data_IF_563749521070
#
_entry.id   IF_563749521070
#
_cell.length_a   1.000
_cell.length_b   1.000
_cell.length_c   1.000
_cell.angle_alpha   90.00
_cell.angle_beta   90.00
_cell.angle_gamma   90.00
#
_symmetry.space_group_name_H-M   'P 1'
#
loop_
_entity.id
_entity.type
_entity.pdbx_description
1 polymer ?
#
# COMPACT_ATOMS: atom_id res chain seq x y z
N UNK A 1 -72.41 9.10 3.99
CA UNK A 1 -73.16 8.04 4.35
C UNK A 1 -72.83 6.33 4.62
N UNK A 2 -72.13 6.31 5.37
CA UNK A 2 -72.44 4.67 6.46
C UNK A 2 -72.68 3.85 5.05
N UNK A 3 -72.33 2.37 4.83
CA UNK A 3 -71.31 1.20 5.76
C UNK A 3 -70.57 0.15 5.04
N UNK A 4 -69.73 -0.44 5.88
CA UNK A 4 -68.94 -1.12 5.66
C UNK A 4 -69.84 -2.67 5.43
N UNK A 5 -69.06 -3.60 4.52
CA UNK A 5 -69.21 -4.95 4.69
C UNK A 5 -67.55 -5.42 4.86
N UNK A 6 -67.14 -6.36 5.31
CA UNK A 6 -66.03 -6.90 5.50
C UNK A 6 -66.53 -8.47 5.50
N UNK A 7 -66.49 -9.41 4.42
CA UNK A 7 -66.71 -10.80 4.71
C UNK A 7 -65.14 -11.55 4.56
N UNK A 8 -64.94 -11.90 5.60
CA UNK A 8 -63.97 -12.86 5.55
C UNK A 8 -64.40 -14.40 4.87
N UNK A 9 -63.66 -15.09 4.06
CA UNK A 9 -63.83 -16.27 3.16
C UNK A 9 -62.44 -17.24 2.84
N UNK A 10 -62.83 -18.45 3.90
CA UNK A 10 -61.72 -19.56 4.29
C UNK A 10 -60.50 -19.60 3.25
N UNK A 11 -59.45 -19.95 3.21
CA UNK A 11 -58.75 -21.06 2.31
C UNK A 11 -59.14 -21.93 1.95
N UNK A 12 -58.27 -21.39 0.35
CA UNK A 12 -58.10 -22.89 -0.36
C UNK A 12 -56.48 -22.77 -0.78
N UNK A 13 -56.39 -24.00 -0.06
CA UNK A 13 -55.09 -24.81 -0.23
C UNK A 13 -54.53 -25.26 -1.82
N UNK A 14 -53.99 -24.19 -2.65
CA UNK A 14 -54.00 -25.04 -4.21
C UNK A 14 -52.18 -24.93 -4.13
N UNK A 15 -51.81 -25.64 -3.83
CA UNK A 15 -50.31 -25.94 -4.19
C UNK A 15 -50.26 -26.08 -5.66
N UNK A 16 -50.11 -25.52 -6.57
CA UNK A 16 -49.22 -25.70 -7.98
C UNK A 16 -47.99 -25.57 -7.31
N UNK A 17 -47.30 -26.51 -7.70
CA UNK A 17 -45.61 -26.65 -8.14
C UNK A 17 -45.05 -26.01 -9.40
N UNK A 18 -45.17 -24.73 -9.00
CA UNK A 18 -44.44 -24.08 -10.42
C UNK A 18 -43.19 -24.27 -10.18
N UNK A 19 -42.58 -25.13 -11.16
CA UNK A 19 -40.78 -25.34 -10.98
C UNK A 19 -40.40 -23.42 -11.22
N UNK A 20 -39.53 -22.86 -10.14
CA UNK A 20 -38.83 -21.92 -10.60
C UNK A 20 -38.00 -22.32 -11.72
N UNK A 21 -37.98 -22.36 -12.95
CA UNK A 21 -37.22 -21.90 -13.83
C UNK A 21 -36.73 -20.67 -13.53
N UNK A 22 -35.64 -20.26 -12.80
CA UNK A 22 -34.97 -18.97 -12.47
C UNK A 22 -34.71 -19.07 -14.25
N UNK A 23 -34.90 -17.90 -15.19
CA UNK A 23 -34.20 -18.06 -15.79
C UNK A 23 -32.69 -16.88 -16.07
N UNK A 24 -31.71 -17.40 -15.92
CA UNK A 24 -30.66 -17.09 -16.48
C UNK A 24 -30.65 -15.77 -16.80
N UNK A 25 -31.11 -14.52 -16.11
CA UNK A 25 -30.74 -13.24 -16.74
C UNK A 25 -29.32 -13.39 -17.34
N UNK A 26 -28.87 -12.53 -17.82
CA UNK A 26 -27.71 -12.24 -18.48
C UNK A 26 -26.77 -12.03 -17.22
N UNK A 27 -25.97 -12.45 -17.75
CA UNK A 27 -24.32 -12.38 -16.58
C UNK A 27 -24.51 -10.82 -16.00
N UNK A 28 -24.31 -11.17 -14.64
CA UNK A 28 -24.59 -9.63 -13.84
C UNK A 28 -23.13 -8.99 -14.00
N UNK A 29 -22.70 -8.24 -15.07
CA UNK A 29 -21.70 -7.82 -15.16
C UNK A 29 -20.99 -6.27 -14.33
N UNK A 30 -20.21 -6.08 -13.47
CA UNK A 30 -19.95 -5.27 -12.93
C UNK A 30 -20.36 -3.80 -13.12
N UNK A 31 -20.97 -2.90 -12.73
CA UNK A 31 -21.71 -1.91 -13.62
C UNK A 31 -20.36 -0.74 -13.20
N UNK A 32 -20.10 -0.22 -14.06
CA UNK A 32 -18.91 0.70 -14.35
C UNK A 32 -19.50 2.16 -14.24
N UNK A 33 -19.34 3.65 -14.11
CA UNK A 33 -19.55 4.88 -14.23
C UNK A 33 -19.32 5.67 -15.28
N UNK A 34 -20.18 6.87 -15.89
CA UNK A 34 -20.08 7.44 -16.95
C UNK A 34 -18.63 7.85 -17.45
N UNK A 35 -17.77 7.31 -16.96
CA UNK A 35 -16.29 7.77 -17.45
C UNK A 35 -16.09 6.36 -19.00
N UNK A 36 -17.33 5.20 -18.64
CA UNK A 36 -17.01 4.16 -19.67
C UNK A 36 -17.33 4.95 -21.71
N UNK A 37 -17.73 5.92 -21.77
CA UNK A 37 -17.89 6.43 -22.82
C UNK A 37 -16.50 6.87 -23.54
N UNK A 38 -16.07 7.89 -22.79
CA UNK A 38 -14.46 8.52 -23.08
C UNK A 38 -13.66 7.54 -22.75
N UNK A 39 -13.54 6.43 -21.83
CA UNK A 39 -12.43 5.48 -22.43
C UNK A 39 -12.95 4.42 -23.25
N UNK A 40 -14.27 3.72 -23.90
CA UNK A 40 -14.39 2.73 -25.02
C UNK A 40 -14.20 4.01 -26.11
N UNK A 41 -13.82 5.34 -26.69
CA UNK A 41 -13.71 6.43 -26.94
C UNK A 41 -11.92 6.64 -27.45
N UNK A 42 -11.59 6.15 -26.69
CA UNK A 42 -9.76 6.43 -26.22
C UNK A 42 -9.30 5.15 -26.82
N UNK A 43 -9.81 3.76 -26.70
CA UNK A 43 -10.06 2.64 -26.91
C UNK A 43 -9.80 2.56 -28.69
N UNK A 44 -10.98 2.95 -28.71
CA UNK A 44 -11.03 3.00 -30.22
C UNK A 44 -9.80 3.86 -30.97
N UNK A 45 -9.54 4.98 -30.69
CA UNK A 45 -8.22 5.89 -31.13
C UNK A 45 -7.20 4.91 -31.28
N UNK A 46 -7.10 3.89 -30.26
CA UNK A 46 -5.90 3.40 -30.31
C UNK A 46 -5.64 1.86 -30.99
N UNK A 47 -6.82 1.84 -31.44
CA UNK A 47 -7.11 0.36 -32.16
C UNK A 47 -7.20 -0.80 -31.23
N UNK A 48 -7.77 -0.38 -30.12
CA UNK A 48 -7.65 -1.76 -29.39
C UNK A 48 -9.62 -1.93 -29.36
N UNK A 49 -10.22 -2.16 -30.10
CA UNK A 49 -11.47 -2.63 -30.54
C UNK A 49 -11.90 -3.66 -29.51
N UNK A 50 -11.24 -4.71 -29.27
CA UNK A 50 -11.81 -6.18 -28.00
C UNK A 50 -11.92 -4.88 -27.16
N UNK A 51 -11.38 -4.30 -26.43
CA UNK A 51 -11.52 -3.09 -25.32
C UNK A 51 -12.61 -2.37 -25.22
N UNK A 52 -12.64 -1.61 -26.88
CA UNK A 52 -13.56 -0.68 -26.73
C UNK A 52 -15.29 -1.59 -26.85
N UNK A 53 -15.57 -2.52 -26.79
CA UNK A 53 -16.55 -3.50 -27.12
C UNK A 53 -17.33 -3.43 -25.92
N UNK A 54 -16.50 -4.31 -24.99
CA UNK A 54 -16.52 -4.33 -23.80
C UNK A 54 -17.08 -3.41 -22.70
N UNK A 55 -16.86 -2.20 -22.96
CA UNK A 55 -17.26 -0.62 -22.66
C UNK A 55 -18.24 -0.48 -22.55
N UNK A 56 -18.67 -0.66 -24.24
CA UNK A 56 -19.75 0.07 -25.13
C UNK A 56 -21.16 -0.93 -24.52
N UNK A 57 -20.99 -2.43 -24.24
CA UNK A 57 -21.63 -3.28 -23.89
C UNK A 57 -22.36 -3.08 -22.07
N UNK A 58 -21.00 -2.55 -21.67
CA UNK A 58 -21.54 -1.99 -20.34
C UNK A 58 -22.29 -0.69 -20.33
N UNK A 59 -22.10 0.50 -20.98
CA UNK A 59 -22.93 1.42 -21.50
C UNK A 59 -24.28 1.81 -21.42
N UNK A 60 -25.43 0.21 -21.13
CA UNK A 60 -26.36 0.27 -21.81
C UNK A 60 -27.42 1.18 -21.94
N UNK A 61 -27.45 2.32 -23.10
CA UNK A 61 -28.76 2.55 -23.32
C UNK A 61 -28.64 3.57 -24.66
N UNK A 62 -27.24 3.40 -25.46
CA UNK A 62 -26.62 4.71 -27.04
C UNK A 62 -26.00 4.09 -27.52
N UNK A 63 -25.51 2.53 -27.04
CA UNK A 63 -24.68 1.32 -27.91
C UNK A 63 -25.10 0.61 -28.77
N UNK A 64 -26.52 0.34 -29.01
CA UNK A 64 -26.52 -1.28 -29.91
C UNK A 64 -26.07 -0.72 -31.40
N UNK A 65 -25.98 0.67 -31.76
CA UNK A 65 -25.48 0.62 -32.93
C UNK A 65 -24.09 0.60 -33.44
N UNK A 66 -23.65 1.63 -32.14
CA UNK A 66 -21.79 1.33 -31.88
C UNK A 66 -21.28 0.27 -31.66
N UNK A 67 -21.90 -0.58 -31.29
CA UNK A 67 -21.68 -2.12 -31.20
C UNK A 67 -21.77 -2.83 -31.84
N UNK A 68 -22.83 -3.16 -32.85
CA UNK A 68 -22.94 -3.64 -33.68
C UNK A 68 -21.90 -2.96 -35.06
N UNK A 69 -21.29 -1.97 -35.12
CA UNK A 69 -20.23 -1.43 -35.82
C UNK A 69 -19.12 -1.64 -35.49
N UNK A 70 -18.96 -1.83 -34.22
CA UNK A 70 -17.32 -1.88 -33.47
C UNK A 70 -17.63 -3.82 -33.86
N UNK A 71 -18.44 -4.52 -33.50
CA UNK A 71 -18.62 -6.04 -33.93
C UNK A 71 -18.29 -6.06 -35.47
N UNK A 72 -18.28 -5.32 -35.99
CA UNK A 72 -18.28 -5.50 -37.68
C UNK A 72 -16.65 -5.31 -37.81
N UNK A 73 -16.39 -4.26 -37.34
CA UNK A 73 -14.57 -4.14 -37.08
C UNK A 73 -13.79 -5.10 -36.69
N UNK A 74 -14.27 -5.58 -35.39
CA UNK A 74 -13.73 -7.14 -34.84
C UNK A 74 -13.93 -7.83 -35.91
N UNK A 75 -15.04 -8.22 -36.84
CA UNK A 75 -14.98 -9.38 -37.33
C UNK A 75 -13.94 -8.93 -38.40
N UNK A 76 -13.80 -7.70 -39.18
CA UNK A 76 -12.83 -7.44 -40.44
C UNK A 76 -11.47 -7.53 -39.68
N UNK A 77 -11.37 -7.29 -38.43
CA UNK A 77 -9.27 -7.49 -38.22
C UNK A 77 -9.34 -8.86 -37.96
N UNK A 78 -10.36 -9.68 -37.59
CA UNK A 78 -10.14 -11.21 -37.72
C UNK A 78 -10.07 -11.86 -39.11
N UNK A 79 -10.64 -11.45 -39.76
CA UNK A 79 -10.67 -11.43 -41.39
C UNK A 79 -9.09 -11.34 -41.93
N UNK A 80 -8.70 -9.96 -41.76
CA UNK A 80 -7.48 -9.64 -42.23
C UNK A 80 -6.27 -10.58 -41.20
N UNK A 81 -6.38 -10.85 -39.88
CA UNK A 81 -5.18 -11.45 -39.33
C UNK A 81 -5.54 -12.74 -40.16
N UNK A 82 -6.46 -13.62 -40.37
CA UNK A 82 -6.69 -14.90 -41.12
C UNK A 82 -6.00 -14.33 -42.33
N UNK A 83 -5.96 -13.63 -43.37
CA UNK A 83 -5.59 -13.69 -44.59
C UNK A 83 -4.15 -13.25 -44.28
N UNK A 84 -4.01 -12.64 -43.37
CA UNK A 84 -2.23 -12.74 -42.63
C UNK A 84 -1.68 -13.77 -42.74
N UNK A 85 -1.91 -14.52 -41.95
CA UNK A 85 -1.98 -16.22 -41.83
C UNK A 85 -1.53 -17.02 -42.36
N UNK A 86 -2.98 -17.06 -43.41
CA UNK A 86 -2.90 -17.57 -44.77
C UNK A 86 -1.39 -17.14 -46.01
N UNK A 87 -1.64 -15.97 -45.85
CA UNK A 87 -0.66 -15.52 -46.59
C UNK A 87 0.80 -15.78 -46.18
N UNK A 88 1.34 -15.63 -44.62
CA UNK A 88 2.35 -15.93 -44.08
C UNK A 88 2.60 -17.50 -44.30
N UNK A 89 1.49 -18.40 -44.01
CA UNK A 89 1.79 -20.01 -44.35
C UNK A 89 2.10 -20.08 -45.61
N UNK A 90 1.12 -19.91 -46.84
CA UNK A 90 1.86 -19.46 -48.69
C UNK A 90 3.42 -19.45 -48.30
N UNK A 91 3.63 -18.39 -48.20
CA UNK A 91 5.01 -17.61 -47.91
C UNK A 91 5.85 -19.07 -47.50
N UNK A 92 5.71 -19.81 -46.45
CA UNK A 92 6.51 -20.99 -45.88
C UNK A 92 7.09 -20.24 -44.41
N UNK A 93 6.59 -18.83 -43.84
CA UNK A 93 6.96 -18.10 -42.65
C UNK A 93 5.64 -18.77 -41.60
N UNK A 94 6.13 -19.96 -41.25
CA UNK A 94 5.04 -20.99 -40.47
C UNK A 94 5.23 -20.51 -38.89
N UNK A 95 5.77 -19.42 -38.79
CA UNK A 95 6.18 -18.61 -37.15
C UNK A 95 5.23 -17.49 -37.29
N UNK A 96 5.68 -16.72 -38.09
CA UNK A 96 4.70 -15.77 -38.31
C UNK A 96 2.73 -15.79 -38.76
N UNK A 97 2.85 -17.45 -39.38
CA UNK A 97 1.61 -17.63 -39.62
C UNK A 97 0.94 -17.98 -38.30
N UNK A 98 1.69 -18.53 -37.63
CA UNK A 98 1.22 -19.34 -36.04
C UNK A 98 1.00 -17.83 -35.24
N UNK A 99 1.64 -16.60 -35.69
CA UNK A 99 1.48 -15.86 -34.68
C UNK A 99 -0.21 -14.89 -35.00
N UNK A 100 -0.01 -14.68 -36.16
CA UNK A 100 -1.42 -14.18 -36.82
C UNK A 100 -2.63 -15.24 -35.83
N UNK A 101 -2.47 -16.28 -36.26
CA UNK A 101 -3.09 -17.55 -35.78
C UNK A 101 -4.05 -17.74 -34.02
N UNK A 102 -2.61 -17.19 -33.35
CA UNK A 102 -3.00 -16.82 -32.00
C UNK A 102 -3.41 -15.67 -31.68
N UNK A 103 -3.13 -14.51 -32.26
CA UNK A 103 -4.34 -13.27 -32.19
C UNK A 103 -5.88 -13.20 -32.51
N UNK A 104 -6.23 -14.20 -33.69
CA UNK A 104 -7.09 -14.08 -33.66
C UNK A 104 -8.45 -15.09 -32.86
N UNK A 105 -7.34 -16.25 -32.47
CA UNK A 105 -7.87 -16.73 -30.76
C UNK A 105 -7.82 -16.06 -29.66
N UNK A 106 -7.14 -14.80 -29.62
CA UNK A 106 -7.22 -14.03 -29.13
C UNK A 106 -8.18 -13.06 -28.63
N UNK A 107 -8.70 -12.57 -30.03
CA UNK A 107 -9.91 -12.04 -30.57
C UNK A 107 -11.15 -13.15 -29.97
N UNK A 108 -11.40 -14.17 -30.71
CA UNK A 108 -12.34 -15.40 -30.29
C UNK A 108 -12.06 -16.42 -30.36
N UNK A 109 -11.50 -16.75 -28.67
CA UNK A 109 -10.94 -18.28 -28.22
C UNK A 109 -11.94 -19.38 -28.75
N UNK A 110 -13.34 -19.18 -29.16
CA UNK A 110 -13.84 -20.50 -30.06
C UNK A 110 -13.44 -20.62 -31.67
N UNK A 111 -12.72 -19.47 -32.43
CA UNK A 111 -12.73 -19.75 -33.48
C UNK A 111 -11.90 -20.95 -33.94
N UNK A 112 -13.01 -21.88 -34.68
CA UNK A 112 -13.15 -22.93 -35.43
C UNK A 112 -12.02 -23.41 -36.25
N UNK A 113 -12.17 -22.35 -37.45
CA UNK A 113 -10.82 -22.25 -38.56
C UNK A 113 -9.98 -22.05 -38.32
N UNK A 114 -9.46 -20.89 -37.79
CA UNK A 114 -7.93 -20.58 -36.71
C UNK A 114 -7.29 -21.68 -35.83
N UNK A 115 -8.48 -22.59 -35.00
CA UNK A 115 -7.83 -23.59 -34.39
C UNK A 115 -7.94 -24.82 -35.30
N UNK A 116 -8.71 -25.33 -36.40
CA UNK A 116 -8.24 -25.77 -37.35
C UNK A 116 -6.80 -25.69 -38.36
N UNK A 117 -6.24 -24.58 -38.27
CA UNK A 117 -5.50 -23.79 -39.05
C UNK A 117 -4.19 -24.15 -38.51
N UNK A 118 -4.33 -23.96 -37.59
CA UNK A 118 -3.11 -23.77 -36.42
C UNK A 118 -2.50 -25.09 -35.82
N UNK A 119 -3.65 -25.74 -36.11
CA UNK A 119 -3.48 -27.44 -35.85
C UNK A 119 -3.00 -28.42 -36.68
N UNK A 120 -3.44 -27.47 -38.08
CA UNK A 120 -3.08 -28.58 -39.07
C UNK A 120 -1.49 -28.13 -39.93
N UNK A 121 -0.70 -26.95 -39.44
CA UNK A 121 0.38 -25.90 -39.23
C UNK A 121 1.15 -26.74 -38.29
N UNK A 122 0.29 -26.70 -36.94
CA UNK A 122 1.45 -27.45 -36.17
C UNK A 122 1.46 -28.90 -36.16
N UNK A 123 1.35 -29.38 -36.62
CA UNK A 123 1.24 -31.01 -37.69
C UNK A 123 2.69 -31.32 -38.46
N UNK A 124 2.97 -30.06 -38.93
CA UNK A 124 4.25 -29.70 -40.06
C UNK A 124 5.22 -29.74 -39.26
N UNK A 125 5.61 -28.86 -38.93
CA UNK A 125 7.09 -27.64 -38.97
C UNK A 125 7.70 -27.70 -37.40
N UNK A 126 6.78 -26.79 -36.62
CA UNK A 126 7.27 -25.96 -35.35
C UNK A 126 6.57 -26.43 -33.96
N UNK A 127 7.61 -27.67 -33.72
CA UNK A 127 6.48 -28.40 -32.45
C UNK A 127 7.43 -28.38 -31.12
N UNK A 128 6.99 -28.65 -30.03
CA UNK A 128 7.81 -29.48 -29.36
C UNK A 128 6.74 -30.63 -28.78
N UNK A 129 7.70 -31.80 -29.36
CA UNK A 129 6.45 -33.21 -29.28
C UNK A 129 6.39 -33.62 -27.70
N UNK A 130 5.16 -33.52 -27.21
CA UNK A 130 4.90 -34.34 -25.67
C UNK A 130 3.69 -35.27 -25.94
N UNK A 131 4.15 -36.47 -25.11
CA UNK A 131 3.61 -37.64 -24.75
C UNK A 131 2.57 -37.06 -23.42
N UNK A 132 1.52 -37.25 -23.50
CA UNK A 132 0.23 -36.93 -22.22
C UNK A 132 1.08 -38.32 -21.55
N UNK A 133 1.60 -38.22 -20.28
CA UNK A 133 1.62 -38.95 -19.30
C UNK A 133 0.64 -39.45 -18.24
N UNK A 134 0.59 -40.29 -17.46
CA UNK A 134 -0.72 -40.74 -16.98
C UNK A 134 -1.25 -40.24 -15.85
N UNK A 135 -2.07 -39.31 -15.87
CA UNK A 135 -2.97 -38.51 -15.09
C UNK A 135 -2.49 -36.98 -15.25
N UNK A 136 -1.20 -36.46 -16.30
CA UNK A 136 -0.67 -34.99 -16.48
C UNK A 136 -1.84 -34.14 -16.44
N UNK A 137 -1.75 -32.77 -15.83
CA UNK A 137 -2.94 -31.64 -16.29
C UNK A 137 -2.50 -31.15 -17.18
N UNK A 138 -3.05 -30.23 -18.08
CA UNK A 138 -2.50 -28.94 -18.95
C UNK A 138 -1.15 -28.21 -18.11
N UNK A 139 -1.45 -28.02 -16.94
CA UNK A 139 -0.11 -27.44 -15.72
C UNK A 139 1.27 -27.92 -15.82
N UNK A 140 1.21 -29.40 -15.92
CA UNK A 140 2.10 -30.13 -15.88
C UNK A 140 2.72 -30.44 -17.30
N UNK A 141 2.10 -30.50 -18.16
CA UNK A 141 2.72 -30.16 -19.45
C UNK A 141 3.15 -28.72 -19.69
N UNK A 142 2.35 -27.90 -19.49
CA UNK A 142 2.87 -26.38 -19.98
C UNK A 142 4.37 -25.85 -19.16
N UNK A 143 4.30 -26.31 -17.58
CA UNK A 143 5.01 -26.39 -16.79
C UNK A 143 6.73 -27.69 -17.46
N UNK A 144 6.73 -28.60 -17.97
CA UNK A 144 7.42 -29.35 -18.62
C UNK A 144 7.91 -28.71 -20.46
N UNK A 145 6.83 -28.59 -20.97
CA UNK A 145 7.51 -28.07 -22.30
C UNK A 145 8.10 -26.49 -22.48
N UNK A 146 7.05 -25.83 -21.58
CA UNK A 146 7.45 -24.11 -21.86
C UNK A 146 8.35 -23.73 -20.76
N UNK A 147 8.84 -24.45 -19.69
CA UNK A 147 9.22 -24.26 -18.43
C UNK A 147 8.14 -23.28 -17.88
N UNK A 148 6.80 -23.19 -17.90
CA UNK A 148 6.18 -22.06 -17.76
C UNK A 148 4.22 -22.67 -17.34
N UNK A 149 4.77 -22.95 -16.01
CA UNK A 149 2.96 -23.28 -15.53
C UNK A 149 1.75 -23.02 -16.13
N UNK A 150 2.17 -21.71 -16.31
CA UNK A 150 0.91 -20.57 -16.54
C UNK A 150 0.37 -20.76 -17.78
N UNK A 151 1.08 -21.50 -18.66
CA UNK A 151 0.66 -21.81 -20.24
C UNK A 151 -0.17 -22.65 -20.47
N UNK A 152 -0.31 -23.27 -19.35
CA UNK A 152 -1.70 -24.38 -19.51
C UNK A 152 -3.02 -24.21 -20.21
N UNK A 153 -3.42 -22.94 -20.22
CA UNK A 153 -4.35 -22.61 -21.08
C UNK A 153 -4.35 -22.23 -22.02
N UNK A 154 -3.09 -21.91 -22.82
CA UNK A 154 -2.83 -22.37 -24.26
C UNK A 154 -2.78 -23.90 -24.40
N UNK A 155 -2.73 -25.16 -23.37
CA UNK A 155 -2.46 -25.79 -23.88
C UNK A 155 -3.99 -26.31 -23.97
N UNK A 156 -4.93 -26.20 -23.02
CA UNK A 156 -6.36 -26.52 -22.93
C UNK A 156 -6.53 -25.12 -23.90
N UNK A 157 -6.74 -24.63 -24.99
CA UNK A 157 -7.27 -24.21 -26.01
C UNK A 157 -7.13 -24.63 -26.93
N UNK A 158 -5.69 -25.07 -27.15
CA UNK A 158 -5.15 -25.77 -28.61
C UNK A 158 -5.82 -27.60 -28.20
N UNK A 159 -6.07 -28.40 -27.01
CA UNK A 159 -5.93 -29.42 -26.70
C UNK A 159 -7.46 -29.47 -25.66
N UNK A 160 -8.54 -30.44 -25.67
CA UNK A 160 -9.57 -30.44 -24.98
C UNK A 160 -9.21 -30.97 -23.66
N UNK A 161 -10.14 -30.47 -22.41
CA UNK A 161 -9.51 -30.65 -20.85
C UNK A 161 -9.48 -32.87 -21.30
N UNK A 162 -10.12 -33.44 -21.99
CA UNK A 162 -9.85 -34.72 -21.58
C UNK A 162 -8.33 -35.43 -22.28
N UNK A 163 -7.78 -34.97 -21.82
CA UNK A 163 -6.21 -35.93 -21.83
C UNK A 163 -5.82 -36.67 -21.91
N UNK A 164 -6.23 -37.74 -22.62
CA UNK A 164 -6.03 -39.25 -22.52
C UNK A 164 -4.05 -39.70 -22.37
N UNK A 165 -4.26 -40.30 -21.74
CA UNK A 165 -2.67 -41.41 -21.20
C UNK A 165 -2.34 -41.44 -22.91
N UNK A 166 -0.87 -41.07 -22.96
CA UNK A 166 -0.52 -41.69 -24.33
C UNK A 166 -0.72 -41.22 -25.59
N UNK A 167 -1.42 -39.86 -25.32
CA UNK A 167 -1.81 -39.05 -26.22
C UNK A 167 -0.62 -38.21 -26.60
N UNK A 168 -0.14 -38.26 -28.25
CA UNK A 168 0.69 -37.36 -28.56
C UNK A 168 0.38 -35.94 -29.11
N UNK A 169 1.06 -34.71 -28.06
CA UNK A 169 0.03 -33.48 -28.78
C UNK A 169 1.45 -32.51 -28.97
N UNK A 170 0.86 -32.03 -30.42
CA UNK A 170 1.83 -30.79 -31.09
C UNK A 170 1.58 -29.38 -30.51
N UNK A 171 2.78 -29.21 -29.79
CA UNK A 171 2.66 -28.32 -28.78
C UNK A 171 3.45 -26.52 -29.43
N UNK A 172 2.84 -25.28 -30.15
CA UNK A 172 3.72 -24.96 -30.70
C UNK A 172 4.96 -24.10 -29.65
N UNK A 173 5.74 -24.01 -30.61
CA UNK A 173 7.49 -23.36 -30.25
C UNK A 173 7.15 -21.90 -30.03
N UNK A 174 6.53 -21.38 -29.11
CA UNK A 174 6.66 -20.09 -28.85
C UNK A 174 7.40 -19.36 -28.43
N UNK A 175 7.69 -18.27 -28.60
CA UNK A 175 8.82 -17.61 -27.63
C UNK A 175 7.54 -17.44 -26.09
N UNK A 176 8.34 -18.13 -25.18
CA UNK A 176 7.72 -18.64 -24.06
C UNK A 176 6.88 -16.98 -23.26
N UNK A 177 7.50 -15.64 -23.45
CA UNK A 177 7.45 -14.40 -22.88
C UNK A 177 6.16 -13.75 -24.15
N UNK A 178 5.69 -14.53 -25.12
CA UNK A 178 4.54 -13.56 -25.90
C UNK A 178 3.28 -14.56 -25.29
N UNK A 179 3.32 -16.01 -24.90
CA UNK A 179 2.55 -17.10 -24.38
C UNK A 179 2.09 -16.45 -23.32
N UNK A 180 3.30 -16.10 -22.27
CA UNK A 180 3.11 -16.57 -20.56
C UNK A 180 2.47 -15.10 -20.51
N UNK A 181 2.50 -13.67 -20.66
CA UNK A 181 1.17 -12.58 -20.43
C UNK A 181 -0.19 -13.10 -21.21
N UNK A 182 -0.02 -14.13 -21.98
CA UNK A 182 -1.49 -13.59 -22.83
C UNK A 182 -1.88 -14.56 -22.15
N UNK A 183 -1.34 -15.67 -21.90
CA UNK A 183 -2.90 -17.09 -21.65
C UNK A 183 -2.71 -16.99 -19.87
N UNK A 184 -1.71 -16.60 -19.08
CA UNK A 184 -2.36 -16.18 -17.90
C UNK A 184 -3.41 -15.28 -17.25
N UNK A 185 -3.80 -13.97 -18.06
CA UNK A 185 -4.94 -13.23 -17.78
C UNK A 185 -6.24 -13.60 -17.54
N UNK A 186 -6.58 -14.66 -18.67
CA UNK A 186 -8.16 -14.83 -18.40
C UNK A 186 -8.41 -15.54 -17.17
N UNK A 187 -7.64 -16.44 -16.95
CA UNK A 187 -7.96 -16.96 -15.33
C UNK A 187 -7.64 -16.21 -13.94
N UNK A 188 -6.95 -15.41 -14.16
CA UNK A 188 -6.32 -14.06 -12.98
C UNK A 188 -7.85 -13.07 -13.47
N UNK A 189 -8.53 -12.88 -14.36
CA UNK A 189 -9.27 -11.91 -14.72
C UNK A 189 -11.00 -12.37 -14.29
N UNK A 190 -10.90 -13.79 -14.62
CA UNK A 190 -12.09 -15.02 -13.65
C UNK A 190 -12.28 -14.83 -12.38
N UNK A 191 -10.88 -15.12 -11.78
CA UNK A 191 -10.80 -15.14 -10.17
C UNK A 191 -11.01 -13.72 -9.49
N UNK A 192 -10.55 -12.49 -10.34
CA UNK A 192 -10.49 -11.07 -9.77
C UNK A 192 -12.03 -10.68 -9.47
N UNK A 193 -13.21 -11.00 -10.63
CA UNK A 193 -14.10 -10.92 -10.88
C UNK A 193 -14.79 -12.00 -10.15
N UNK A 194 -14.66 -13.04 -9.46
CA UNK A 194 -15.16 -13.95 -8.38
C UNK A 194 -15.50 -13.17 -6.98
N UNK A 195 -14.64 -13.07 -6.84
CA UNK A 195 -12.74 -12.13 -5.73
C UNK A 195 -14.01 -10.47 -5.65
N UNK A 196 -14.33 -9.99 -6.62
CA UNK A 196 -15.26 -8.96 -6.16
C UNK A 196 -16.60 -8.94 -6.52
N UNK A 197 -17.09 -9.98 -6.77
CA UNK A 197 -18.86 -10.05 -6.46
C UNK A 197 -18.73 -11.22 -4.93
N UNK A 198 -17.62 -11.65 -4.57
CA UNK A 198 -17.56 -12.14 -2.90
C UNK A 198 -17.25 -11.05 -1.84
N UNK A 199 -17.66 -9.70 -2.61
CA UNK A 199 -16.78 -8.46 -1.51
C UNK A 199 -15.29 -9.06 -0.75
N UNK A 200 -14.49 -10.06 -1.18
CA UNK A 200 -13.00 -10.02 -1.02
C UNK A 200 -11.84 -9.24 -1.11
N UNK A 201 -11.80 -8.33 -0.51
CA UNK A 201 -11.09 -7.07 -1.18
C UNK A 201 -9.36 -7.54 -1.15
N UNK A 202 -8.88 -8.26 -0.36
CA UNK A 202 -7.87 -8.41 -0.21
C UNK A 202 -6.94 -9.01 -1.24
N UNK A 203 -8.05 -10.32 -1.58
CA UNK A 203 -7.49 -11.35 -2.34
C UNK A 203 -7.74 -10.29 -3.76
N UNK A 204 -8.69 -9.76 -3.82
CA UNK A 204 -8.90 -8.95 -5.31
C UNK A 204 -7.95 -8.09 -5.20
N UNK A 205 -7.71 -7.50 -4.52
CA UNK A 205 -6.24 -6.36 -4.50
C UNK A 205 -5.07 -7.18 -5.53
N UNK A 206 -4.56 -8.30 -4.48
CA UNK A 206 -3.36 -8.96 -5.21
C UNK A 206 -3.55 -9.56 -6.34
N UNK A 207 -4.50 -10.03 -6.35
CA UNK A 207 -4.71 -10.59 -8.02
C UNK A 207 -4.72 -9.75 -9.22
N UNK A 208 -5.60 -8.58 -8.71
CA UNK A 208 -5.63 -7.58 -9.83
C UNK A 208 -4.29 -6.62 -10.34
N UNK A 209 -3.66 -6.52 -8.81
CA UNK A 209 -1.85 -5.97 -9.08
C UNK A 209 -1.12 -7.10 -9.75
N UNK A 210 -1.29 -8.21 -9.49
CA UNK A 210 -0.62 -9.35 -10.42
C UNK A 210 -1.01 -9.50 -11.69
N UNK A 211 -2.14 -9.08 -12.55
CA UNK A 211 -2.63 -8.60 -13.94
C UNK A 211 -2.08 -7.55 -14.22
N UNK A 212 -1.82 -6.19 -13.04
CA UNK A 212 -0.89 -5.02 -14.03
C UNK A 212 0.30 -5.20 -13.89
N UNK A 213 0.77 -6.24 -13.25
CA UNK A 213 2.25 -6.49 -13.59
C UNK A 213 3.02 -6.57 -14.87
N UNK A 214 1.93 -7.74 -15.37
CA UNK A 214 2.44 -8.17 -16.63
C UNK A 214 1.16 -7.18 -17.55
N UNK A 215 0.17 -7.08 -17.07
CA UNK A 215 -0.68 -5.56 -18.12
C UNK A 215 -0.75 -4.36 -17.53
N UNK A 216 -0.18 -3.80 -17.20
CA UNK A 216 -0.08 -2.53 -16.43
C UNK A 216 -1.27 -1.47 -17.02
N UNK A 217 -1.32 -1.52 -18.45
CA UNK A 217 -3.00 -0.94 -18.66
C UNK A 217 -3.85 -1.31 -19.11
N UNK A 218 -3.92 -2.34 -18.31
CA UNK A 218 -5.27 -2.89 -18.02
C UNK A 218 -6.19 -2.19 -17.49
N UNK A 219 -7.27 -2.27 -17.89
CA UNK A 219 -8.43 -1.08 -17.14
C UNK A 219 -9.26 -1.59 -16.70
N UNK A 220 -10.11 -2.97 -16.73
CA UNK A 220 -9.86 -3.51 -15.57
C UNK A 220 -9.72 -3.67 -14.64
N UNK A 221 -8.41 -4.72 -14.47
CA UNK A 221 -7.78 -4.52 -13.17
C UNK A 221 -7.22 -3.47 -12.74
N UNK A 222 -6.83 -2.27 -13.74
CA UNK A 222 -6.96 -1.43 -12.27
C UNK A 222 -8.55 -0.90 -12.09
N UNK A 223 -9.17 -0.67 -12.69
CA UNK A 223 -10.83 -0.61 -11.53
C UNK A 223 -11.31 -1.49 -10.33
N UNK A 224 -10.52 -2.89 -10.71
CA UNK A 224 -10.66 -4.04 -9.69
C UNK A 224 -9.61 -3.65 -8.35
N UNK A 225 -8.33 -3.05 -8.74
CA UNK A 225 -7.28 -2.65 -7.79
C UNK A 225 -7.84 -1.73 -7.03
N UNK A 226 -8.30 -0.64 -7.43
CA UNK A 226 -9.22 1.16 -7.06
C UNK A 226 -10.11 0.63 -6.15
N UNK A 227 -10.82 -0.41 -6.80
CA UNK A 227 -12.12 -0.92 -5.82
C UNK A 227 -12.03 -1.35 -4.27
N UNK A 228 -11.03 -2.33 -4.69
CA UNK A 228 -10.40 -3.25 -3.74
C UNK A 228 -9.23 -2.37 -2.70
N UNK A 229 -8.62 -1.52 -2.76
CA UNK A 229 -8.10 -0.46 -2.08
C UNK A 229 -8.98 -0.05 -1.47
N UNK A 230 -9.61 1.12 -2.06
CA UNK A 230 -10.88 1.98 -1.45
C UNK A 230 -11.67 1.42 -0.13
N UNK A 231 -11.99 -0.07 -0.81
CA UNK A 231 -13.35 -0.86 0.12
C UNK A 231 -12.43 -1.40 1.29
N UNK A 232 -11.22 -1.25 1.57
CA UNK A 232 -10.12 -2.20 2.40
C UNK A 232 -9.73 -0.66 3.59
N UNK A 233 -9.66 0.37 2.76
CA UNK A 233 -9.34 1.91 3.50
C UNK A 233 -10.35 2.34 3.92
N UNK A 234 -11.63 2.66 3.50
CA UNK A 234 -13.15 2.45 4.35
C UNK A 234 -12.72 1.39 5.45
N UNK A 235 -12.79 0.11 5.39
CA UNK A 235 -12.79 -1.29 6.29
C UNK A 235 -11.73 -0.75 7.93
N UNK A 236 -10.69 -0.30 7.19
CA UNK A 236 -9.78 0.13 8.44
C UNK A 236 -10.24 1.57 8.70
N UNK A 237 -10.54 2.44 8.15
CA UNK A 237 -10.86 3.53 8.52
C UNK A 237 -12.00 3.52 9.78
N UNK A 238 -13.07 2.50 9.57
CA UNK A 238 -13.94 2.61 10.41
C UNK A 238 -13.40 1.68 11.73
N UNK A 239 -13.06 0.51 11.92
CA UNK A 239 -11.72 0.34 13.12
C UNK A 239 -10.34 1.08 13.29
N UNK A 240 -10.79 2.62 13.36
CA UNK A 240 -9.31 3.33 13.70
C UNK A 240 -8.59 3.19 13.43
N UNK A 241 -8.05 2.18 13.02
CA UNK A 241 -6.34 1.99 11.94
C UNK A 241 -6.40 3.10 11.26
N UNK A 242 -6.01 4.10 11.24
CA UNK A 242 -6.25 5.36 10.32
C UNK A 242 -4.31 5.88 9.25
N UNK A 243 -3.89 4.82 10.18
CA UNK A 243 -2.42 4.54 9.10
C UNK A 243 -2.27 3.98 7.84
N UNK A 244 -2.75 2.19 8.25
CA UNK A 244 -3.25 1.59 7.21
C UNK A 244 -4.23 1.93 6.51
N UNK A 245 -5.49 2.80 6.76
CA UNK A 245 -6.50 3.58 5.69
C UNK A 245 -5.57 3.74 5.23
N UNK A 246 -5.31 4.67 5.67
CA UNK A 246 -4.05 5.99 4.38
C UNK A 246 -2.83 5.53 3.56
N UNK A 247 -2.90 4.77 3.93
CA UNK A 247 -1.66 3.68 2.85
C UNK A 247 -2.38 3.13 1.54
N UNK A 248 -4.01 2.21 2.11
CA UNK A 248 -4.82 1.62 1.37
C UNK A 248 -5.17 2.94 0.32
N UNK A 249 -5.75 4.40 0.86
CA UNK A 249 -6.47 5.41 -0.26
C UNK A 249 -5.15 5.71 -1.26
N UNK A 250 -4.13 5.77 -0.59
CA UNK A 250 -2.64 6.13 -1.49
C UNK A 250 -2.39 5.44 -2.56
N UNK A 251 -3.09 4.14 -2.93
CA UNK A 251 -3.02 2.55 -3.71
C UNK A 251 -3.84 3.28 -4.50
N UNK A 252 -5.31 3.65 -4.36
CA UNK A 252 -6.37 4.20 -4.93
C UNK A 252 -5.66 5.19 -6.11
N UNK A 253 -5.88 5.11 -7.15
CA UNK A 253 -5.48 6.07 -8.79
C UNK A 253 -6.43 7.23 -8.60
N UNK A 254 -5.61 8.17 -8.84
CA UNK A 254 -6.74 10.18 -8.45
C UNK A 254 -7.77 10.01 -9.29
N UNK A 255 -8.07 8.99 -10.58
CA UNK A 255 -9.34 9.69 -11.58
C UNK A 255 -10.25 8.72 -10.92
N UNK A 256 -10.04 7.77 -10.00
CA UNK A 256 -11.02 6.64 -9.59
C UNK A 256 -11.90 7.00 -8.93
N UNK A 257 -11.85 8.18 -8.00
CA UNK A 257 -12.61 8.35 -7.08
C UNK A 257 -11.95 9.47 -6.35
N UNK A 258 -12.71 10.91 -5.87
CA UNK A 258 -11.85 11.94 -5.30
C UNK A 258 -11.06 11.44 -3.53
N UNK A 259 -10.50 10.70 -3.51
CA UNK A 259 -10.00 10.69 -1.80
C UNK A 259 -9.73 11.75 -1.15
N UNK A 260 -9.29 13.20 -1.78
CA UNK A 260 -8.61 14.03 -1.16
C UNK A 260 -9.15 14.13 0.29
N UNK A 261 -10.41 14.46 0.55
CA UNK A 261 -11.17 14.63 1.41
C UNK A 261 -10.65 13.78 2.69
N UNK A 262 -11.09 12.45 2.42
CA UNK A 262 -11.17 11.46 2.89
C UNK A 262 -9.56 11.17 3.83
N UNK A 263 -8.57 11.29 2.52
CA UNK A 263 -6.78 11.72 3.02
C UNK A 263 -7.06 12.66 3.91
N UNK A 264 -7.45 13.72 3.65
CA UNK A 264 -7.52 14.91 4.76
C UNK A 264 -7.86 14.97 6.37
N UNK A 265 -9.16 14.00 6.26
CA UNK A 265 -9.87 13.72 7.21
C UNK A 265 -8.38 12.86 8.12
N UNK A 266 -8.05 11.93 7.37
CA UNK A 266 -7.24 10.76 8.53
C UNK A 266 -6.48 11.41 8.93
N UNK A 267 -5.17 12.71 8.07
CA UNK A 267 -4.32 13.42 8.30
C UNK A 267 -4.77 14.10 9.36
N UNK A 268 -5.69 14.94 9.68
CA UNK A 268 -6.49 15.86 10.65
C UNK A 268 -6.01 15.02 12.30
N UNK A 269 -7.28 13.63 12.17
CA UNK A 269 -7.26 12.89 12.92
C UNK A 269 -5.51 12.80 13.40
N UNK A 270 -4.78 12.59 12.85
CA UNK A 270 -3.71 11.68 13.33
C UNK A 270 -2.65 12.93 13.85
N UNK A 271 -3.08 14.38 13.27
CA UNK A 271 -2.50 15.33 13.87
C UNK A 271 -2.93 15.84 15.24
N UNK A 272 -4.45 15.83 14.91
CA UNK A 272 -5.13 15.94 16.29
C UNK A 272 -4.61 15.05 17.64
N UNK A 273 -4.61 13.51 17.14
CA UNK A 273 -3.75 12.94 18.20
C UNK A 273 -2.69 12.99 19.07
N UNK A 274 -1.50 13.29 17.80
CA UNK A 274 -0.54 13.64 18.60
C UNK A 274 -0.12 15.17 19.41
N UNK A 275 -1.35 15.77 18.79
CA UNK A 275 -1.26 17.50 19.72
C UNK A 275 -1.58 17.18 21.09
N UNK A 276 -3.17 15.96 21.15
CA UNK A 276 -2.75 15.70 22.47
C UNK A 276 -2.03 14.76 23.09
N UNK A 277 -1.86 13.83 22.57
CA UNK A 277 -0.29 12.83 23.45
C UNK A 277 0.30 13.86 23.52
N UNK A 278 1.42 14.98 22.75
CA UNK A 278 1.91 16.36 22.95
C UNK A 278 1.52 16.91 24.21
N UNK A 279 0.85 17.47 24.51
CA UNK A 279 -0.19 18.07 25.61
C UNK A 279 -0.36 17.23 26.71
N UNK A 280 -1.01 16.40 26.43
CA UNK A 280 -0.95 15.22 27.92
C UNK A 280 0.44 14.87 28.27
N UNK A 281 1.59 14.78 27.49
CA UNK A 281 3.03 14.88 27.81
C UNK A 281 3.56 15.72 28.92
N UNK A 282 3.28 16.86 28.19
CA UNK A 282 3.79 17.97 28.42
C UNK A 282 3.52 18.77 29.81
N UNK A 283 1.69 18.21 29.66
CA UNK A 283 1.07 18.55 31.63
C UNK A 283 1.66 17.71 32.25
N UNK A 284 2.19 16.15 32.21
CA UNK A 284 2.34 15.92 33.21
C UNK A 284 3.88 16.31 33.60
N UNK A 285 4.63 16.39 32.47
CA UNK A 285 6.10 16.68 32.38
C UNK A 285 6.10 18.24 33.58
N UNK A 286 5.59 18.89 33.34
CA UNK A 286 5.44 19.95 33.56
C UNK A 286 5.03 20.02 35.58
N UNK A 287 3.44 19.30 35.52
CA UNK A 287 3.28 18.86 37.22
C UNK A 287 4.53 18.66 37.81
N UNK A 288 5.73 17.22 37.36
CA UNK A 288 6.84 16.90 37.68
C UNK A 288 7.73 17.86 38.36
N UNK A 289 7.99 18.30 37.05
CA UNK A 289 8.56 19.82 37.17
C UNK A 289 8.29 20.69 38.28
N UNK A 290 7.18 20.93 38.35
CA UNK A 290 6.75 21.73 39.43
C UNK A 290 6.89 21.18 40.87
N UNK A 291 6.49 19.97 41.06
CA UNK A 291 7.00 18.98 41.97
C UNK A 291 8.29 19.26 42.56
N UNK A 292 9.17 18.55 42.01
CA UNK A 292 10.82 19.09 42.41
C UNK A 292 10.99 20.39 42.52
N UNK A 293 10.61 21.32 41.92
CA UNK A 293 10.55 22.42 42.45
C UNK A 293 10.24 23.12 43.79
N UNK A 294 8.63 22.52 44.17
CA UNK A 294 8.10 22.65 45.38
C UNK A 294 8.83 21.92 46.73
N UNK A 295 9.40 20.71 46.30
CA UNK A 295 10.48 19.83 46.86
C UNK A 295 11.89 20.37 47.19
N UNK A 296 12.37 21.28 46.65
CA UNK A 296 13.70 22.11 46.32
C UNK A 296 14.41 21.47 46.06
N UNK A 297 14.12 20.26 45.01
CA UNK A 297 15.49 19.32 44.47
C UNK A 297 15.14 20.59 42.96
N UNK A 298 15.85 21.81 42.72
CA UNK A 298 16.05 22.74 41.59
C UNK A 298 16.34 21.58 40.50
N UNK A 299 18.01 21.28 41.09
CA UNK A 299 18.65 20.82 39.60
C UNK A 299 17.36 19.54 38.90
N UNK A 300 16.67 18.69 39.38
CA UNK A 300 16.19 18.02 38.94
C UNK A 300 14.47 18.52 38.48
N UNK A 301 14.36 19.86 38.75
CA UNK A 301 13.51 20.42 38.17
C UNK A 301 14.03 21.31 37.28
N UNK A 302 15.31 21.60 36.81
CA UNK A 302 15.51 22.64 35.62
C UNK A 302 15.87 21.31 34.84
N UNK A 303 16.06 19.95 34.83
CA UNK A 303 16.34 19.40 33.93
C UNK A 303 15.20 18.75 33.17
N UNK A 304 13.94 18.45 34.39
CA UNK A 304 12.72 17.98 33.68
C UNK A 304 12.27 19.17 33.02
N UNK A 305 12.33 20.27 33.31
CA UNK A 305 11.77 21.45 32.62
C UNK A 305 12.49 21.76 31.75
N UNK A 306 13.64 21.09 31.05
CA UNK A 306 14.11 20.91 29.65
C UNK A 306 13.88 20.18 28.98
N UNK A 307 12.90 19.24 29.07
CA UNK A 307 12.53 18.19 28.28
C UNK A 307 11.07 18.33 27.98
N UNK A 308 10.05 19.88 28.70
CA UNK A 308 8.82 20.31 28.54
C UNK A 308 9.18 21.20 27.22
N UNK A 309 8.46 21.09 25.81
CA UNK A 309 8.57 22.09 25.06
C UNK A 309 8.48 23.76 25.35
N UNK A 310 9.06 24.35 24.34
CA UNK A 310 9.74 25.55 24.64
C UNK A 310 8.83 26.60 24.94
N UNK A 311 7.43 26.37 24.32
CA UNK A 311 6.09 27.41 23.53
C UNK A 311 4.90 26.76 25.20
N UNK A 312 5.50 26.01 25.85
CA UNK A 312 4.13 25.09 26.22
C UNK A 312 3.90 26.30 27.78
N UNK A 313 2.63 26.85 27.51
CA UNK A 313 2.27 27.16 29.03
C UNK A 313 2.30 26.64 30.58
N UNK A 314 3.14 27.91 30.88
CA UNK A 314 3.23 28.03 32.84
C UNK A 314 5.00 27.30 32.73
N UNK A 315 5.35 27.03 31.23
CA UNK A 315 7.18 26.48 31.45
C UNK A 315 7.68 27.69 31.92
N UNK A 316 7.84 29.08 31.34
CA UNK A 316 8.59 30.11 31.12
C UNK A 316 8.42 31.01 32.60
N UNK A 317 7.10 30.62 33.46
CA UNK A 317 6.96 31.25 35.17
C UNK A 317 8.15 30.69 35.96
N UNK A 318 7.57 29.21 35.44
CA UNK A 318 8.08 28.22 36.45
C UNK A 318 9.93 28.23 36.05
N UNK A 319 10.20 28.62 35.27
CA UNK A 319 11.55 28.63 34.80
C UNK A 319 12.22 29.82 35.25
N UNK A 320 11.65 31.20 35.35
CA UNK A 320 11.87 32.50 36.04
C UNK A 320 12.00 31.73 37.97
N UNK A 321 11.06 31.51 38.01
CA UNK A 321 10.83 31.08 39.58
C UNK A 321 12.21 30.21 40.10
N UNK A 322 12.47 29.40 39.37
CA UNK A 322 13.65 28.26 39.26
C UNK A 322 14.70 29.18 39.47
N UNK A 323 14.84 29.69 38.04
CA UNK A 323 16.34 30.44 38.12
C UNK A 323 16.49 31.77 39.70
N UNK A 324 15.67 32.45 39.62
CA UNK A 324 15.67 33.25 41.04
C UNK A 324 16.10 32.00 41.94
N UNK A 325 15.80 30.92 42.34
CA UNK A 325 15.96 30.26 43.52
C UNK A 325 17.17 29.76 43.59
N UNK A 326 17.76 29.07 42.31
CA UNK A 326 18.90 28.54 41.84
C UNK A 326 20.13 30.02 42.17
N UNK A 327 19.59 30.85 41.79
CA UNK A 327 20.49 32.25 42.07
C UNK A 327 20.68 32.14 43.45
N UNK A 328 19.61 32.48 44.28
CA UNK A 328 20.13 32.61 45.37
C UNK A 328 20.77 31.50 46.46
N UNK A 329 20.70 30.17 46.04
CA UNK A 329 21.37 29.52 46.36
C UNK A 329 22.89 29.61 46.01
N UNK A 330 22.82 30.11 44.64
CA UNK A 330 24.45 29.92 44.28
C UNK A 330 25.29 30.89 45.46
N UNK A 331 24.48 32.14 45.33
CA UNK A 331 25.05 33.05 46.08
C UNK A 331 25.09 32.99 47.49
N UNK A 332 24.29 31.92 48.49
CA UNK A 332 24.56 31.34 49.41
C UNK A 332 26.00 30.43 49.99
N UNK A 333 26.23 29.76 48.61
CA UNK A 333 27.60 29.24 48.36
C UNK A 333 28.56 29.85 48.21
N UNK A 334 28.63 30.98 47.62
CA UNK A 334 29.53 31.97 46.79
C UNK A 334 30.27 32.35 48.17
N UNK A 335 29.04 32.89 49.28
CA UNK A 335 29.37 33.66 50.34
C UNK A 335 30.13 32.74 50.97
N UNK A 336 29.69 31.20 51.25
CA UNK A 336 30.02 30.59 52.08
C UNK A 336 31.53 30.76 51.89
N UNK A 337 31.86 30.25 50.26
CA UNK A 337 33.49 30.28 49.54
C UNK A 337 34.09 31.47 50.38
N UNK A 338 33.63 32.65 50.16
CA UNK A 338 34.49 34.01 50.72
C UNK A 338 34.78 33.93 51.96
N UNK A 339 33.90 33.56 52.94
CA UNK A 339 34.59 33.47 54.33
C UNK A 339 35.59 32.55 54.25
N UNK A 340 35.32 31.26 53.59
CA UNK A 340 36.73 29.77 53.79
C UNK A 340 37.96 30.58 53.26
N UNK A 341 37.85 31.90 52.15
CA UNK A 341 38.51 31.95 51.76
C UNK A 341 39.20 33.11 52.91
N UNK A 342 38.74 33.59 53.61
CA UNK A 342 39.27 34.72 54.26
C UNK A 342 40.38 34.11 55.50
N UNK A 343 39.58 32.56 55.38
CA UNK A 343 39.96 31.86 57.40
C UNK A 343 41.19 31.08 56.44
N UNK A 344 41.41 31.48 55.01
CA UNK A 344 42.84 30.72 54.49
C UNK A 344 42.60 29.33 54.37
N UNK A 345 41.09 28.87 54.22
CA UNK A 345 40.76 27.36 53.85
C UNK A 345 40.37 27.57 52.09
N UNK A 346 41.32 27.78 51.59
CA UNK A 346 41.85 27.69 50.19
C UNK A 346 41.02 26.27 49.35
N UNK A 347 41.14 24.79 49.92
CA UNK A 347 40.17 24.02 49.68
C UNK A 347 38.90 24.24 49.75
N UNK A 348 38.21 24.46 51.11
CA UNK A 348 37.07 24.54 51.03
C UNK A 348 36.47 25.43 50.88
N UNK A 349 37.24 26.97 50.01
CA UNK A 349 36.52 27.90 49.16
C UNK A 349 35.96 27.31 48.07
N UNK A 350 37.33 26.78 47.10
CA UNK A 350 37.00 26.39 45.73
C UNK A 350 35.80 25.46 45.97
N UNK A 351 35.73 24.50 46.90
CA UNK A 351 34.86 23.63 46.37
C UNK A 351 33.25 24.41 46.67
N UNK A 352 32.94 25.40 47.83
CA UNK A 352 31.97 26.35 47.57
C UNK A 352 32.01 27.01 46.40
N UNK A 353 32.50 27.48 45.74
CA UNK A 353 32.56 28.22 44.57
C UNK A 353 32.14 27.32 43.46
N UNK A 354 32.48 26.53 43.37
CA UNK A 354 32.07 25.09 41.99
C UNK A 354 31.00 25.02 42.66
N UNK A 355 30.20 24.56 43.59
CA UNK A 355 28.67 24.02 44.24
C UNK A 355 27.98 25.60 43.68
N UNK A 356 28.38 26.59 43.87
CA UNK A 356 27.99 28.07 43.52
C UNK A 356 27.96 28.01 41.65
N UNK A 357 28.73 27.57 41.32
CA UNK A 357 28.82 26.99 39.54
C UNK A 357 27.99 25.93 39.40
N UNK A 358 27.38 24.90 39.81
CA UNK A 358 26.61 24.00 39.23
C UNK A 358 25.40 24.01 39.17
N UNK A 359 25.25 25.67 40.56
CA UNK A 359 24.01 25.82 40.43
C UNK A 359 23.91 26.84 40.05
N UNK A 360 24.42 28.13 39.56
CA UNK A 360 24.16 29.34 38.24
C UNK A 360 25.82 29.42 37.56
N UNK A 361 26.07 28.71 36.24
CA UNK A 361 26.89 28.33 35.38
C UNK A 361 27.88 29.83 35.04
N UNK A 362 26.42 31.01 35.08
CA UNK A 362 27.53 32.12 34.68
C UNK A 362 27.41 33.01 36.37
N UNK A 363 27.60 32.26 37.37
CA UNK A 363 28.50 33.29 38.23
C UNK A 363 29.52 33.76 38.08
N UNK A 364 30.01 35.08 37.29
CA UNK A 364 31.37 35.60 37.39
C UNK A 364 32.39 35.30 38.30
N UNK A 365 32.05 36.00 39.74
CA UNK A 365 32.31 35.82 40.58
C UNK A 365 33.59 34.94 41.39
N UNK A 366 32.28 33.86 41.32
CA UNK A 366 32.65 31.89 41.69
C UNK A 366 33.31 31.93 40.67
N UNK A 367 33.43 31.88 39.58
CA UNK A 367 34.85 31.58 38.66
C UNK A 367 35.89 32.19 38.99
N UNK A 368 36.27 33.74 39.39
CA UNK A 368 36.99 33.82 39.64
C UNK A 368 37.38 33.82 40.61
N UNK A 369 36.68 33.24 41.56
CA UNK A 369 36.99 32.84 42.84
C UNK A 369 38.00 31.88 42.64
N UNK A 370 37.66 30.58 41.98
CA UNK A 370 38.20 29.35 41.96
C UNK A 370 39.31 29.31 41.55
N UNK A 371 39.54 30.55 39.95
CA UNK A 371 41.14 30.60 39.52
C UNK A 371 41.89 31.04 40.49
N UNK A 372 41.37 31.95 40.84
CA UNK A 372 41.88 32.97 41.92
C UNK A 372 42.93 31.88 43.34
N UNK A 373 41.51 31.86 44.29
CA UNK A 373 42.39 30.14 45.23
C UNK A 373 43.19 29.03 44.78
N UNK A 374 42.55 28.78 43.37
CA UNK A 374 43.59 27.45 42.41
C UNK A 374 44.94 28.13 42.62
N UNK A 375 45.70 28.87 41.66
CA UNK A 375 46.67 30.00 41.59
C UNK A 375 47.59 29.84 43.15
N UNK A 376 46.45 30.57 44.21
CA UNK A 376 47.06 31.00 45.35
C UNK A 376 47.77 29.64 46.40
N UNK A 377 46.44 28.47 45.80
CA UNK A 377 46.93 26.99 46.82
C UNK A 377 48.23 26.37 45.90
N UNK A 378 48.45 26.34 44.22
CA UNK A 378 49.41 25.99 44.04
C UNK A 378 50.78 26.63 44.13
N UNK A 379 50.86 27.94 44.72
CA UNK A 379 52.16 28.83 45.18
C UNK A 379 52.28 28.06 46.78
N UNK A 380 51.24 27.83 47.61
CA UNK A 380 51.70 27.50 49.10
C UNK A 380 52.36 25.98 48.73
N UNK A 381 51.40 25.53 48.11
CA UNK A 381 52.10 23.63 47.43
C UNK A 381 53.67 23.72 47.60
N UNK A 382 53.43 24.78 46.43
CA UNK A 382 55.38 25.16 46.15
C UNK A 382 56.33 25.75 47.11
N UNK A 383 55.99 26.27 48.44
CA UNK A 383 56.58 26.54 49.08
C UNK A 383 56.90 25.67 50.42
N UNK A 384 56.20 24.51 50.29
CA UNK A 384 56.02 23.98 51.66
C UNK A 384 57.65 23.22 50.96
N UNK A 385 58.55 22.70 51.89
CA UNK A 385 59.84 22.06 52.02
C UNK A 385 59.45 20.75 51.85
N UNK A 386 59.96 19.88 51.15
CA UNK A 386 59.87 18.92 51.45
C UNK A 386 60.72 17.82 52.79
N UNK A 387 60.35 18.33 53.70
CA UNK A 387 60.45 17.97 55.19
C UNK A 387 60.43 16.47 54.94
N UNK A 388 61.68 15.95 54.97
CA UNK A 388 61.47 14.28 54.74
C UNK A 388 62.69 13.54 54.14
N UNK A 389 63.84 13.90 53.49
CA UNK A 389 64.87 13.15 53.77
C UNK A 389 66.02 13.24 54.45
N UNK A 390 66.05 13.11 55.83
CA UNK A 390 67.54 12.86 56.36
C UNK A 390 67.10 11.41 56.80
N UNK A 391 67.76 10.40 56.45
CA UNK A 391 68.15 8.98 57.23
C UNK A 391 69.49 9.27 56.51
N UNK A 392 69.93 8.39 57.92
CA UNK A 392 71.53 8.63 58.00
C UNK A 392 72.11 7.99 57.40
#
# INVERSE_FOLDING_TARGET
MVSKRRVLGVAACLLVLAGCTVPMGPRAEVPFPDALQTRALALESRGDIVGAIRYWEASAAISREKLSALQALRQEQIGAELAAADAALAAGDEAEGIRHLLMVLRMEPGHKGAKGQLRGTLARRLVIPCTVQGGESAADIAGRVYKNVRLDSLVETLYSRDLTEGTLLWLPGVEASLVAAQFSYGRSISRARKDYRAGAWEPLLAVSEEILSYAPGDQEALYLKNTAAHNLAEALFQKGRYGESLVMYRRVDAYYKNEKPRIQEILSIQQQHRDEERLRSNTRKLAEATLLYDTGAFMASRDMLGTVDADFPGKGELLLRLTRALNVKAETHYRKGVRLFLQENLTGAISEWQKSLELNPAHLKAGEGVENAGRLLEKVKGIQPRNGRLTP
#
